data_IF_857429054323
#
_entry.id   IF_857429054323
#
_cell.length_a   1.000
_cell.length_b   1.000
_cell.length_c   1.000
_cell.angle_alpha   90.00
_cell.angle_beta   90.00
_cell.angle_gamma   90.00
#
_symmetry.space_group_name_H-M   'P 1'
#
loop_
_entity.id
_entity.type
_entity.pdbx_description
1 polymer ?
#
# COMPACT_ATOMS: atom_id res chain seq x y z
N UNK A 1 7.71 -13.45 10.13
CA UNK A 1 9.56 -13.14 9.55
C UNK A 1 9.55 -11.45 9.43
N UNK A 2 9.90 -10.42 10.12
CA UNK A 2 10.83 -9.43 9.58
C UNK A 2 11.58 -9.47 8.49
N UNK A 3 10.84 -9.50 7.32
CA UNK A 3 12.12 -9.24 6.21
C UNK A 3 12.61 -7.60 6.33
N UNK A 4 13.95 -7.75 6.72
CA UNK A 4 14.94 -7.09 6.73
C UNK A 4 14.72 -5.73 5.76
N UNK A 5 13.79 -4.56 6.58
CA UNK A 5 13.79 -3.33 5.53
C UNK A 5 14.51 -2.97 5.74
N UNK A 6 14.99 -2.93 4.44
CA UNK A 6 16.57 -2.50 3.56
C UNK A 6 15.97 -0.90 4.41
N UNK A 7 14.74 0.04 4.44
CA UNK A 7 14.35 1.36 4.43
C UNK A 7 15.15 1.56 5.96
N UNK A 8 14.91 0.66 7.13
CA UNK A 8 15.75 0.83 8.57
C UNK A 8 17.20 0.88 8.53
N UNK A 9 18.02 -0.38 7.78
CA UNK A 9 19.05 -0.63 7.27
C UNK A 9 19.81 1.06 6.92
N UNK A 10 19.21 1.01 5.82
CA UNK A 10 19.53 2.35 5.32
C UNK A 10 19.36 3.82 6.06
N UNK A 11 18.55 3.93 7.09
CA UNK A 11 18.12 4.83 8.01
C UNK A 11 19.03 4.44 9.32
N UNK A 12 19.36 3.46 9.30
CA UNK A 12 20.77 3.52 10.68
C UNK A 12 22.43 3.90 9.81
N UNK A 13 22.50 3.23 8.91
CA UNK A 13 23.41 3.48 7.76
C UNK A 13 23.61 5.27 7.35
N UNK A 14 22.67 6.08 7.46
CA UNK A 14 22.83 7.34 7.13
C UNK A 14 22.68 8.15 8.26
N UNK A 15 22.03 7.60 10.20
CA UNK A 15 22.03 8.36 10.78
C UNK A 15 23.28 8.09 11.97
N UNK A 16 23.71 7.19 11.60
CA UNK A 16 25.24 7.21 12.43
C UNK A 16 24.25 5.71 13.62
N UNK A 17 23.12 5.81 13.97
CA UNK A 17 22.10 5.36 15.39
C UNK A 17 21.42 3.88 14.73
N UNK A 18 21.54 2.90 15.91
CA UNK A 18 21.20 1.55 15.91
C UNK A 18 19.56 1.64 16.00
N UNK A 19 18.91 1.21 15.38
CA UNK A 19 17.15 1.39 15.52
C UNK A 19 17.19 -0.12 15.45
N UNK A 20 17.19 -0.47 16.83
CA UNK A 20 16.69 -2.32 16.83
C UNK A 20 15.21 -2.43 17.08
N UNK A 21 14.93 -3.21 16.34
CA UNK A 21 13.59 -3.39 16.19
C UNK A 21 12.85 -4.63 16.93
N UNK A 22 12.86 -3.83 18.10
CA UNK A 22 12.41 -5.18 19.48
C UNK A 22 10.99 -5.55 18.79
N UNK A 23 10.66 -6.53 20.05
CA UNK A 23 9.17 -6.83 19.48
C UNK A 23 7.68 -6.24 20.27
N UNK A 24 8.00 -5.07 20.88
CA UNK A 24 7.74 -3.98 21.91
C UNK A 24 7.41 -3.06 20.61
N UNK A 25 8.44 -2.65 19.18
CA UNK A 25 8.36 -1.96 18.40
C UNK A 25 7.22 -2.13 17.29
N UNK A 26 7.70 -3.42 16.88
CA UNK A 26 6.75 -4.78 15.80
C UNK A 26 5.20 -4.38 16.11
N UNK A 27 5.01 -5.18 17.34
CA UNK A 27 3.50 -4.56 18.12
C UNK A 27 3.35 -3.48 18.35
N UNK A 28 3.70 -2.54 18.38
CA UNK A 28 3.11 -0.68 18.50
C UNK A 28 3.22 -0.18 16.60
N UNK A 29 4.24 -0.78 15.65
CA UNK A 29 3.50 -0.41 14.65
C UNK A 29 2.73 -1.05 13.98
N UNK A 30 2.28 -2.30 14.30
CA UNK A 30 1.08 -3.10 13.48
C UNK A 30 -0.29 -2.20 14.49
N UNK A 31 -0.53 -2.24 15.65
CA UNK A 31 -1.12 -1.51 16.53
C UNK A 31 -1.88 -0.08 15.58
N UNK A 32 -0.18 0.57 15.62
CA UNK A 32 -1.01 2.06 15.10
C UNK A 32 -1.11 2.31 13.49
N UNK A 33 -0.37 0.96 13.09
CA UNK A 33 -1.27 0.92 11.38
C UNK A 33 -1.69 0.38 11.42
N UNK A 34 -2.75 -0.86 11.86
CA UNK A 34 -4.27 -1.17 11.81
C UNK A 34 -5.08 -0.24 12.61
N UNK A 35 -5.03 0.50 13.46
CA UNK A 35 -5.60 1.69 13.96
C UNK A 35 -6.16 3.03 12.93
N UNK A 36 -4.85 3.27 12.36
CA UNK A 36 -4.86 4.54 11.32
C UNK A 36 -5.18 4.01 9.66
N UNK A 37 -4.63 3.04 9.45
CA UNK A 37 -4.37 2.84 8.26
C UNK A 37 -5.23 1.53 7.71
N UNK A 38 -4.78 0.63 7.89
CA UNK A 38 -5.11 -0.52 7.20
C UNK A 38 -6.89 -0.79 7.32
N UNK A 39 -7.00 -0.94 8.65
CA UNK A 39 -8.61 -0.91 9.56
C UNK A 39 -9.09 -0.31 8.60
N UNK A 40 -9.09 1.22 8.62
CA UNK A 40 -10.01 2.27 8.40
C UNK A 40 -10.36 2.34 6.93
N UNK A 41 -9.08 2.05 5.67
CA UNK A 41 -9.23 1.79 4.49
C UNK A 41 -10.15 0.61 3.99
N UNK A 42 -9.86 -0.69 4.88
CA UNK A 42 -10.57 -1.82 4.36
C UNK A 42 -12.19 -1.20 4.73
N UNK A 43 -12.49 -0.43 5.86
CA UNK A 43 -14.10 -0.10 6.33
C UNK A 43 -14.77 0.81 5.32
N UNK A 44 -13.85 2.00 4.56
CA UNK A 44 -13.89 3.23 3.68
C UNK A 44 -14.45 1.97 2.26
N UNK A 45 -13.61 1.10 1.94
CA UNK A 45 -13.19 0.05 0.87
C UNK A 45 -15.06 -0.86 0.70
N UNK A 46 -15.27 -1.15 1.69
CA UNK A 46 -16.61 -2.16 2.27
C UNK A 46 -18.11 -1.26 2.59
N UNK A 47 -17.87 -0.25 2.82
CA UNK A 47 -19.09 1.12 2.87
C UNK A 47 -19.12 1.05 1.46
N UNK A 48 -18.21 1.76 0.50
CA UNK A 48 -17.87 2.17 -0.73
C UNK A 48 -18.77 1.14 -1.89
N UNK A 49 -17.74 0.01 -1.52
CA UNK A 49 -18.66 -1.15 -2.18
C UNK A 49 -19.94 -2.10 -1.72
N UNK A 50 -20.90 -1.57 -0.34
CA UNK A 50 -22.42 -2.04 -0.42
C UNK A 50 -22.75 -0.82 -1.16
N UNK A 51 -22.48 0.61 -1.16
CA UNK A 51 -23.10 1.51 -1.86
C UNK A 51 -22.96 1.15 -3.31
N UNK A 52 -22.56 -0.09 -3.72
CA UNK A 52 -22.58 -0.18 -5.41
C UNK A 52 -21.38 0.93 -6.16
N UNK A 53 -20.95 1.61 -5.36
CA UNK A 53 -19.40 2.15 -5.98
C UNK A 53 -18.17 1.16 -6.32
N UNK A 54 -18.09 1.58 -7.56
CA UNK A 54 -16.56 1.38 -8.31
C UNK A 54 -15.50 1.11 -7.44
N UNK A 55 -14.94 0.38 -6.79
CA UNK A 55 -14.05 0.64 -5.70
C UNK A 55 -13.09 -0.36 -5.63
N UNK A 56 -11.56 -0.25 -5.50
CA UNK A 56 -10.36 -0.83 -5.94
C UNK A 56 -9.32 -0.27 -4.90
N UNK A 57 -9.23 -1.48 -3.64
CA UNK A 57 -8.11 -1.66 -2.80
C UNK A 57 -6.61 -2.35 -3.09
N UNK A 58 -5.63 -1.66 -2.53
CA UNK A 58 -4.29 -1.87 -3.00
C UNK A 58 -4.26 -2.32 -1.48
N UNK A 59 -2.91 -2.56 -1.57
CA UNK A 59 -1.49 -2.65 -0.38
C UNK A 59 -0.23 -2.64 -1.07
N UNK A 60 0.13 -1.59 -0.89
CA UNK A 60 1.66 -1.08 -1.08
C UNK A 60 2.93 -1.79 -0.19
N UNK A 61 3.20 -3.13 -0.85
CA UNK A 61 4.50 -3.59 -0.13
C UNK A 61 5.72 -3.72 -1.18
N UNK A 62 6.27 -2.47 -1.59
CA UNK A 62 7.54 -1.94 -2.41
C UNK A 62 8.55 -0.60 -1.89
N UNK A 63 8.98 -0.85 -2.36
CA UNK A 63 10.15 0.61 -1.91
C UNK A 63 10.35 0.37 -0.25
N UNK A 64 10.11 1.73 0.22
CA UNK A 64 10.34 1.78 1.52
C UNK A 64 9.50 1.11 2.65
N UNK A 65 8.29 0.55 2.28
CA UNK A 65 7.41 0.18 2.78
C UNK A 65 7.22 0.84 4.14
N UNK A 66 7.56 2.54 4.48
CA UNK A 66 6.83 3.12 5.58
C UNK A 66 5.39 3.93 4.91
N UNK A 67 4.75 4.73 5.30
CA UNK A 67 3.58 5.34 5.22
C UNK A 67 4.05 6.54 4.47
N UNK A 68 3.34 6.69 2.99
CA UNK A 68 3.39 7.18 1.99
C UNK A 68 5.05 6.28 0.71
N UNK A 69 5.12 5.44 0.77
CA UNK A 69 6.19 4.50 0.16
C UNK A 69 5.80 4.59 -1.25
N UNK A 70 4.45 4.98 -1.83
CA UNK A 70 3.92 4.80 -2.96
C UNK A 70 4.09 6.46 -3.39
N UNK A 71 4.28 7.71 -2.91
CA UNK A 71 4.91 8.20 -3.68
C UNK A 71 5.41 8.05 -4.89
N UNK A 72 6.77 8.08 -4.54
CA UNK A 72 8.28 8.21 -5.28
C UNK A 72 7.71 6.84 -6.84
N UNK A 73 7.06 6.06 -6.53
CA UNK A 73 6.66 5.00 -7.93
C UNK A 73 5.40 6.42 -8.57
N UNK A 74 5.01 7.26 -7.76
CA UNK A 74 3.60 7.61 -8.64
C UNK A 74 4.40 9.41 -9.43
N UNK A 75 4.85 10.20 -8.40
CA UNK A 75 5.45 11.29 -8.26
C UNK A 75 6.65 11.32 -8.68
N UNK A 76 7.35 12.38 -9.50
CA UNK A 76 9.07 12.42 -9.66
C UNK A 76 8.75 14.30 -10.21
N UNK A 77 10.28 14.07 -10.17
CA UNK A 77 10.84 15.67 -11.25
C UNK A 77 10.98 15.01 -12.35
N UNK A 78 11.98 13.75 -12.13
CA UNK A 78 12.80 13.30 -13.48
C UNK A 78 12.25 12.51 -14.38
N UNK A 79 12.25 12.06 -15.55
CA UNK A 79 11.65 11.46 -16.60
C UNK A 79 12.45 9.93 -16.42
N UNK A 80 11.01 8.89 -16.61
CA UNK A 80 11.24 7.57 -16.35
C UNK A 80 11.77 7.24 -14.86
N UNK A 81 11.00 7.65 -13.72
CA UNK A 81 11.09 7.73 -12.48
C UNK A 81 10.69 6.23 -12.20
N UNK A 82 12.08 5.43 -11.06
CA UNK A 82 12.04 3.90 -11.02
C UNK A 82 11.55 4.09 -9.22
N UNK A 83 10.99 5.41 -8.63
CA UNK A 83 10.29 5.13 -7.56
C UNK A 83 11.70 4.63 -5.76
N UNK A 84 13.13 5.40 -6.71
CA UNK A 84 14.05 5.24 -5.83
C UNK A 84 13.86 6.77 -4.65
N UNK A 85 14.00 6.18 -3.27
CA UNK A 85 14.18 6.71 -2.46
C UNK A 85 15.84 7.11 -1.70
N UNK A 86 16.12 8.30 -1.46
CA UNK A 86 17.21 8.90 -0.92
C UNK A 86 17.20 9.42 0.81
N UNK A 87 17.99 9.06 1.42
CA UNK A 87 18.22 9.10 2.58
C UNK A 87 19.75 9.46 2.85
N UNK A 88 19.79 11.13 2.68
CA UNK A 88 21.46 11.64 2.95
C UNK A 88 22.16 11.04 1.93
N UNK A 89 23.04 10.04 2.36
CA UNK A 89 24.07 9.29 1.54
C UNK A 89 23.40 7.97 0.65
N UNK A 90 22.77 7.91 1.49
CA UNK A 90 21.97 6.01 1.18
C UNK A 90 20.83 6.02 0.45
N UNK A 91 20.66 5.60 -0.55
CA UNK A 91 19.67 5.33 -1.83
C UNK A 91 18.88 4.14 -1.46
N UNK A 92 17.51 3.70 -1.37
CA UNK A 92 16.97 2.79 -1.60
C UNK A 92 16.43 2.70 -2.89
N UNK A 93 17.20 1.23 -3.90
CA UNK A 93 16.57 1.49 -4.91
C UNK A 93 15.07 1.03 -5.28
N UNK A 94 14.17 1.70 -6.15
CA UNK A 94 12.49 1.58 -6.41
C UNK A 94 12.72 0.49 -7.48
N UNK A 95 11.63 0.21 -8.00
CA UNK A 95 11.50 -0.81 -9.19
C UNK A 95 10.59 -0.18 -10.59
N UNK A 96 11.34 0.25 -11.34
CA UNK A 96 10.42 0.84 -12.86
C UNK A 96 9.43 0.58 -13.19
N UNK A 97 10.03 -0.82 -13.25
CA UNK A 97 8.28 -1.74 -14.07
C UNK A 97 7.22 -1.30 -13.11
N UNK A 98 7.13 -1.62 -11.65
CA UNK A 98 6.31 -1.30 -11.31
C UNK A 98 5.86 0.18 -10.79
N UNK A 99 6.77 1.54 -10.68
CA UNK A 99 6.34 2.58 -11.32
C UNK A 99 5.58 2.78 -12.47
N UNK A 100 5.85 2.20 -13.24
CA UNK A 100 5.32 2.19 -14.83
C UNK A 100 4.09 2.39 -14.76
N UNK A 101 3.66 0.49 -13.83
CA UNK A 101 2.42 0.49 -14.16
C UNK A 101 1.25 0.73 -12.92
N UNK A 102 2.01 1.18 -11.96
CA UNK A 102 1.40 2.42 -10.97
C UNK A 102 0.94 3.46 -11.17
N UNK A 103 1.85 4.35 -12.22
CA UNK A 103 1.59 5.27 -13.22
C UNK A 103 -0.15 5.05 -13.82
N UNK A 104 0.34 3.96 -14.53
CA UNK A 104 -0.60 3.79 -15.86
C UNK A 104 -1.87 3.13 -14.84
N UNK A 105 -2.35 2.93 -13.71
CA UNK A 105 -3.28 2.51 -12.99
C UNK A 105 -4.10 3.91 -12.69
N UNK A 106 -3.03 4.59 -11.85
CA UNK A 106 -3.79 6.45 -11.44
C UNK A 106 -3.87 7.31 -12.70
N UNK A 107 -3.25 7.07 -13.58
CA UNK A 107 -4.16 7.75 -14.69
C UNK A 107 -5.27 7.17 -15.18
N UNK A 108 -5.23 6.00 -15.59
CA UNK A 108 -6.28 5.20 -16.07
C UNK A 108 -7.75 5.63 -15.08
N UNK A 109 -8.01 5.45 -14.14
CA UNK A 109 -8.64 5.86 -12.49
C UNK A 109 -8.84 7.19 -12.89
N UNK A 110 -8.02 8.36 -12.91
CA UNK A 110 -8.63 9.46 -13.22
C UNK A 110 -9.10 9.86 -13.90
N UNK A 111 -8.83 9.26 -15.79
CA UNK A 111 -9.83 9.89 -16.74
C UNK A 111 -11.01 8.90 -17.12
N UNK A 112 -11.03 8.02 -16.59
CA UNK A 112 -12.12 6.54 -16.98
C UNK A 112 -12.26 6.39 -15.52
N UNK A 113 -12.77 6.71 -14.36
CA UNK A 113 -13.00 6.11 -13.17
C UNK A 113 -12.95 4.44 -13.17
N UNK A 114 -12.11 3.90 -14.23
CA UNK A 114 -11.38 2.60 -13.94
C UNK A 114 -9.41 2.15 -14.22
N UNK A 115 -9.57 1.65 -13.31
CA UNK A 115 -8.40 1.24 -12.93
C UNK A 115 -7.12 0.46 -14.26
N UNK A 116 -8.52 -0.33 -15.09
CA UNK A 116 -8.17 -1.41 -16.12
C UNK A 116 -8.46 -0.73 -17.02
N UNK A 117 -9.00 0.45 -17.39
CA UNK A 117 -9.49 0.80 -18.99
C UNK A 117 -8.23 1.21 -19.90
N UNK A 118 -7.06 0.50 -19.55
CA UNK A 118 -5.86 1.54 -20.05
C UNK A 118 -5.85 2.30 -21.55
N UNK A 119 -5.64 3.39 -21.22
CA UNK A 119 -5.43 4.48 -22.63
C UNK A 119 -4.18 4.49 -22.75
N UNK A 120 -2.93 4.09 -22.44
CA UNK A 120 -1.39 4.21 -22.73
C UNK A 120 -0.58 3.38 -22.52
N UNK A 121 -0.79 2.38 -22.25
CA UNK A 121 0.84 1.49 -22.10
C UNK A 121 1.04 0.02 -22.86
N UNK A 122 2.36 -0.02 -23.62
CA UNK A 122 2.89 -1.23 -24.05
C UNK A 122 3.08 -2.49 -23.07
N UNK A 123 2.60 -2.26 -21.92
CA UNK A 123 3.40 -3.18 -20.94
C UNK A 123 1.49 -4.22 -19.98
N UNK A 124 1.89 -5.53 -20.74
CA UNK A 124 0.85 -6.09 -19.76
C UNK A 124 0.86 -5.70 -18.12
N UNK A 125 -0.38 -5.28 -17.42
CA UNK A 125 -0.45 -4.78 -16.26
C UNK A 125 -1.63 -6.20 -15.38
N UNK A 126 -1.79 -6.69 -14.23
CA UNK A 126 -2.80 -7.70 -14.27
C UNK A 126 -4.04 -6.65 -13.51
N UNK A 127 -5.06 -7.56 -14.20
CA UNK A 127 -6.24 -6.96 -14.03
C UNK A 127 -6.58 -6.42 -12.00
N UNK A 128 -6.64 -5.08 -11.99
CA UNK A 128 -7.29 -4.75 -10.67
C UNK A 128 -8.73 -5.08 -10.71
N UNK A 129 -8.73 -6.06 -9.34
CA UNK A 129 -10.04 -6.60 -8.91
C UNK A 129 -10.97 -5.38 -8.26
N UNK A 130 -12.48 -5.19 -9.09
CA UNK A 130 -13.06 -4.54 -8.23
C UNK A 130 -13.51 -4.94 -6.44
N UNK A 131 -13.09 -4.16 -5.39
CA UNK A 131 -13.45 -4.52 -4.38
C UNK A 131 -14.93 -5.05 -4.28
N UNK A 132 -15.23 -6.18 -4.10
CA UNK A 132 -16.75 -7.22 -3.97
C UNK A 132 -17.46 -7.17 -5.42
N UNK A 133 -16.62 -6.89 -5.96
CA UNK A 133 -17.08 -6.85 -7.33
C UNK A 133 -17.88 -8.08 -8.36
N UNK A 134 -17.73 -9.50 -7.62
CA UNK A 134 -17.94 -10.38 -8.01
C UNK A 134 -17.71 -11.66 -6.69
N UNK A 135 -19.19 -12.75 -6.14
CA UNK A 135 -18.88 -13.53 -5.46
C UNK A 135 -18.53 -13.43 -3.91
N UNK A 136 -18.77 -12.31 -4.03
CA UNK A 136 -18.22 -11.72 -1.98
C UNK A 136 -16.42 -11.42 -2.18
N UNK A 137 -16.03 -11.63 -2.94
CA UNK A 137 -14.50 -12.12 -2.57
C UNK A 137 -13.74 -10.58 -2.55
N UNK A 138 -13.41 -10.32 -1.70
CA UNK A 138 -12.21 -9.26 -0.81
C UNK A 138 -11.22 -9.28 -1.67
N UNK A 139 -11.01 -9.33 -2.88
CA UNK A 139 -10.17 -9.14 -3.34
C UNK A 139 -9.51 -7.83 -3.86
N UNK A 140 -8.08 -7.78 -3.47
CA UNK A 140 -7.01 -6.73 -3.44
C UNK A 140 -6.22 -7.28 -4.57
N UNK A 141 -5.16 -5.85 -4.73
CA UNK A 141 -3.76 -5.75 -5.28
C UNK A 141 -3.41 -5.78 -4.17
N UNK A 142 -2.17 -6.33 -4.85
CA UNK A 142 -0.86 -6.79 -4.21
C UNK A 142 0.13 -6.39 -4.56
N UNK A 143 1.21 -5.00 -4.54
CA UNK A 143 2.03 -4.47 -4.94
C UNK A 143 3.15 -5.11 -4.05
N UNK A 144 4.39 -5.54 -4.74
CA UNK A 144 5.79 -5.93 -4.07
C UNK A 144 6.37 -6.03 -4.62
N UNK A 145 8.23 -5.73 -4.33
CA UNK A 145 9.26 -5.40 -4.79
C UNK A 145 9.20 -6.80 -6.10
N UNK A 146 8.83 -7.71 -5.81
CA UNK A 146 9.09 -8.77 -6.87
C UNK A 146 8.09 -8.90 -7.96
N UNK A 147 6.90 -8.23 -7.57
CA UNK A 147 5.71 -7.99 -8.58
C UNK A 147 4.29 -7.76 -8.16
N UNK A 148 3.15 -8.22 -8.70
CA UNK A 148 1.76 -7.82 -8.48
C UNK A 148 1.09 -8.81 -8.42
N UNK A 149 0.34 -9.34 -7.60
CA UNK A 149 -0.39 -10.54 -7.16
C UNK A 149 -2.08 -10.08 -6.63
N UNK A 150 -3.07 -10.49 -7.01
CA UNK A 150 -4.40 -10.32 -6.38
C UNK A 150 -4.20 -11.50 -5.55
N UNK A 151 -4.76 -10.67 -3.93
CA UNK A 151 -4.77 -11.66 -2.85
C UNK A 151 -6.21 -11.11 -2.48
N UNK A 152 -6.63 -12.13 -1.11
CA UNK A 152 -7.28 -12.07 -0.40
C UNK A 152 -7.27 -10.45 0.51
N UNK A 153 -7.81 -9.47 1.25
CA UNK A 153 -7.72 -8.25 1.78
C UNK A 153 -7.25 -8.66 3.20
N UNK A 154 -6.06 -8.69 3.43
CA UNK A 154 -6.10 -8.92 4.53
C UNK A 154 -6.33 -8.24 6.05
N UNK A 155 -6.96 -7.42 5.92
CA UNK A 155 -7.39 -6.69 7.25
C UNK A 155 -8.71 -6.95 7.34
N UNK A 156 -9.22 -8.43 6.62
CA UNK A 156 -10.25 -8.77 7.25
C UNK A 156 -10.09 -10.32 8.11
N UNK A 157 -9.85 -9.60 9.46
CA UNK A 157 -9.21 -10.36 10.63
C UNK A 157 -9.87 -9.89 12.06
N UNK A 158 -10.38 -10.74 12.60
CA UNK A 158 -10.19 -10.59 14.69
C UNK A 158 -9.83 -8.96 14.51
N UNK A 159 -8.43 -8.46 14.32
CA UNK A 159 -8.10 -6.83 14.91
C UNK A 159 -8.63 -5.97 14.64
N UNK A 160 -8.95 -5.88 13.21
CA UNK A 160 -9.91 -5.42 12.56
C UNK A 160 -11.26 -5.05 12.99
N UNK A 161 -11.99 -6.23 12.93
CA UNK A 161 -13.16 -6.21 13.50
C UNK A 161 -13.61 -5.41 15.06
N UNK A 162 -12.19 -5.86 16.36
CA UNK A 162 -12.33 -5.13 17.54
C UNK A 162 -12.32 -3.69 17.53
N UNK A 163 -11.72 -3.27 16.39
CA UNK A 163 -11.28 -1.72 16.08
C UNK A 163 -12.56 -1.21 15.86
N UNK A 164 -13.39 -1.24 14.52
CA UNK A 164 -14.35 -1.10 14.45
C UNK A 164 -15.67 -0.97 15.31
N UNK A 165 -15.68 -2.23 16.32
CA UNK A 165 -16.42 -2.37 16.87
C UNK A 165 -16.10 -1.42 18.53
N UNK A 166 -15.12 -0.80 18.73
CA UNK A 166 -14.57 -0.30 19.51
C UNK A 166 -14.30 1.54 19.11
N UNK A 167 -14.13 1.84 17.86
CA UNK A 167 -14.18 3.10 17.43
C UNK A 167 -15.54 3.97 17.88
N UNK A 168 -16.36 4.37 18.61
CA UNK A 168 -17.09 4.91 19.55
C UNK A 168 -16.81 5.01 20.76
N UNK A 169 -15.84 4.23 21.58
CA UNK A 169 -15.05 4.83 22.45
C UNK A 169 -13.98 4.57 22.14
N UNK A 170 -13.02 5.26 21.26
CA UNK A 170 -11.84 5.48 20.78
C UNK A 170 -12.17 7.07 20.43
N UNK A 171 -13.34 7.35 20.15
CA UNK A 171 -13.14 9.11 19.79
C UNK A 171 -13.81 9.77 20.67
N UNK A 172 -13.80 9.15 21.96
CA UNK A 172 -13.83 9.50 23.31
C UNK A 172 -12.85 10.51 24.24
N UNK A 173 -11.60 9.90 23.34
CA UNK A 173 -10.54 10.09 24.42
C UNK A 173 -9.54 11.00 24.24
#
# INVERSE_FOLDING_TARGET
>A
MIEDLTAIQALEAASGVDLPLSNAFVQRESLFGDALVNCPTRYIAEAASKAELATYKMVFDSGIQFHGSTQQFLYSDTVNPTGDTSFGSVTIPGNGTLAIIMRDYFISFAVTLDPNSALSSSRARPVWPGYQSTNDTTAILRVQNNGITISKDPDINAHCQWLAFSAPYLERI
#
